data_IF_242931815990
#
_entry.id   IF_242931815990
#
_cell.length_a   1.000
_cell.length_b   1.000
_cell.length_c   1.000
_cell.angle_alpha   90.00
_cell.angle_beta   90.00
_cell.angle_gamma   90.00
#
_symmetry.space_group_name_H-M   'P 1'
#
loop_
_entity.id
_entity.type
_entity.pdbx_description
1 polymer ?
#
# COMPACT_ATOMS: atom_id res chain seq x y z
N UNK A 1 -13.90 5.11 17.67
CA UNK A 1 -12.46 5.53 17.95
C UNK A 1 -12.08 5.41 16.63
N UNK A 2 -11.99 5.81 15.36
CA UNK A 2 -11.25 5.36 13.77
C UNK A 2 -9.75 5.19 14.14
N UNK A 3 -9.18 3.91 13.84
CA UNK A 3 -7.70 3.84 14.17
C UNK A 3 -7.20 4.85 13.00
N UNK A 4 -6.76 5.83 12.67
CA UNK A 4 -6.48 7.11 11.68
C UNK A 4 -5.22 6.31 11.63
N UNK A 5 -5.09 6.30 9.98
CA UNK A 5 -3.52 5.36 9.55
C UNK A 5 -2.62 7.35 9.95
N UNK A 6 -1.67 7.09 10.78
CA UNK A 6 -0.55 8.04 11.36
C UNK A 6 0.70 7.95 10.48
N UNK A 7 1.20 9.14 10.04
CA UNK A 7 2.60 9.33 9.62
C UNK A 7 3.16 8.38 10.01
N UNK A 8 3.84 7.94 11.58
CA UNK A 8 4.88 6.83 11.69
C UNK A 8 4.42 5.52 11.35
N UNK A 9 3.20 4.93 10.94
CA UNK A 9 2.91 3.79 10.34
C UNK A 9 2.93 3.96 8.67
N UNK A 10 2.75 4.62 8.30
CA UNK A 10 3.08 5.05 6.79
C UNK A 10 4.82 4.80 7.11
N UNK A 11 5.40 5.37 7.51
CA UNK A 11 7.20 5.29 7.35
C UNK A 11 7.40 3.97 7.63
N UNK A 12 7.07 3.19 9.19
CA UNK A 12 6.82 2.12 9.08
C UNK A 12 6.87 1.11 7.87
N UNK A 13 5.76 0.99 7.18
CA UNK A 13 5.10 0.04 5.74
C UNK A 13 6.23 0.60 4.87
N UNK A 14 6.32 1.54 4.84
CA UNK A 14 7.84 2.51 3.68
C UNK A 14 8.92 1.83 3.44
N UNK A 15 9.29 1.49 5.15
CA UNK A 15 10.60 1.28 5.41
C UNK A 15 10.55 -0.58 5.09
N UNK A 16 9.41 -0.93 5.33
CA UNK A 16 9.08 -2.72 5.08
C UNK A 16 9.17 -2.54 3.53
N UNK A 17 8.83 -1.64 2.60
CA UNK A 17 8.51 -1.90 1.25
C UNK A 17 10.62 -1.88 0.67
N UNK A 18 10.69 -0.50 1.46
CA UNK A 18 12.16 -0.45 0.81
C UNK A 18 13.27 -1.87 1.29
N UNK A 19 12.85 -2.61 2.16
CA UNK A 19 13.83 -3.62 2.76
C UNK A 19 12.97 -4.84 2.02
N UNK A 20 12.07 -5.15 0.73
CA UNK A 20 11.74 -5.86 0.22
C UNK A 20 10.55 -6.96 1.18
N UNK A 21 10.04 -6.40 1.79
CA UNK A 21 9.68 -7.37 3.07
C UNK A 21 7.91 -7.51 2.67
N UNK A 22 7.93 -8.50 1.47
CA UNK A 22 6.50 -8.49 1.11
C UNK A 22 5.59 -9.15 2.67
N UNK A 23 5.99 -10.22 2.90
CA UNK A 23 5.25 -11.26 4.01
C UNK A 23 4.77 -9.92 5.18
N UNK A 24 5.61 -9.05 5.59
CA UNK A 24 5.16 -8.18 6.49
C UNK A 24 4.18 -7.24 6.38
N UNK A 25 4.34 -6.41 4.80
CA UNK A 25 3.94 -5.78 4.33
C UNK A 25 2.16 -6.37 4.57
N UNK A 26 2.27 -7.39 3.41
CA UNK A 26 0.50 -8.18 3.98
C UNK A 26 0.21 -8.64 4.81
N UNK A 27 1.40 -8.52 6.16
CA UNK A 27 0.40 -9.26 7.17
C UNK A 27 -0.45 -7.62 7.57
N UNK A 28 0.34 -6.65 7.88
CA UNK A 28 0.23 -5.25 7.77
C UNK A 28 -1.60 -5.08 6.84
N UNK A 29 -1.63 -5.05 6.05
CA UNK A 29 -2.91 -4.85 5.29
C UNK A 29 -4.13 -5.88 5.30
N UNK A 30 -3.66 -7.15 5.71
CA UNK A 30 -4.86 -8.35 5.85
C UNK A 30 -5.24 -8.21 6.83
N UNK A 31 -4.67 -7.19 7.87
CA UNK A 31 -5.87 -7.58 8.92
C UNK A 31 -6.44 -5.96 9.14
N UNK A 32 -6.58 -5.27 8.56
CA UNK A 32 -7.24 -4.52 8.22
C UNK A 32 -8.28 -4.06 6.98
N UNK A 33 -9.60 -3.12 7.59
CA UNK A 33 -10.23 -2.88 6.78
C UNK A 33 -10.04 -2.29 5.26
N UNK A 34 -10.81 -2.46 4.16
CA UNK A 34 -10.59 -1.61 2.72
C UNK A 34 -9.91 -0.07 2.54
N UNK A 35 -10.65 0.64 3.28
CA UNK A 35 -10.70 1.92 3.68
C UNK A 35 -9.04 2.72 4.12
N UNK A 36 -9.34 1.66 4.95
CA UNK A 36 -8.07 1.83 6.09
C UNK A 36 -6.77 1.79 4.97
N UNK A 37 -6.96 0.38 4.22
CA UNK A 37 -5.56 0.16 3.29
C UNK A 37 -6.07 0.91 2.16
N UNK A 38 -6.98 1.68 1.74
CA UNK A 38 -6.77 2.68 0.97
C UNK A 38 -6.17 4.06 1.07
N UNK A 39 -6.09 4.47 2.19
CA UNK A 39 -5.84 5.28 3.35
C UNK A 39 -4.51 5.16 3.01
N UNK A 40 -3.63 4.05 3.40
CA UNK A 40 -2.60 3.72 3.61
C UNK A 40 -1.72 3.84 2.55
N UNK A 41 -2.51 3.34 1.27
CA UNK A 41 -1.73 2.89 0.11
C UNK A 41 -1.87 4.74 -0.91
N UNK A 42 -2.48 5.67 -0.60
CA UNK A 42 -2.68 6.79 -0.78
C UNK A 42 -1.65 7.87 -0.13
N UNK A 43 -1.29 7.27 1.04
CA UNK A 43 -0.34 8.02 1.66
C UNK A 43 1.01 7.46 1.27
N UNK A 44 1.49 6.14 0.81
CA UNK A 44 2.42 5.66 0.06
C UNK A 44 2.42 6.21 -1.48
N UNK A 45 1.78 7.02 -1.80
CA UNK A 45 1.65 7.65 -3.14
C UNK A 45 1.13 6.42 -4.27
N UNK A 46 0.74 5.71 -3.88
CA UNK A 46 0.00 4.40 -4.54
C UNK A 46 -1.43 5.13 -5.21
N UNK A 47 -1.80 5.15 -6.18
CA UNK A 47 -3.21 5.21 -7.14
C UNK A 47 -4.20 3.71 -7.32
N UNK A 48 -4.97 4.41 -5.78
CA UNK A 48 -5.67 2.71 -5.79
C UNK A 48 -7.12 3.22 -5.08
N UNK A 49 -8.37 2.80 -5.65
CA UNK A 49 -9.46 2.98 -5.75
C UNK A 49 -10.39 2.52 -5.10
N UNK A 50 -10.83 1.81 -4.20
CA UNK A 50 -12.15 1.37 -3.48
C UNK A 50 -13.09 0.65 -4.44
N UNK A 51 -13.61 -0.75 -4.72
CA UNK A 51 -14.39 -0.67 -5.83
C UNK A 51 -15.58 -1.56 -4.93
N UNK A 52 -16.62 -0.68 -4.40
CA UNK A 52 -17.72 -1.28 -3.20
C UNK A 52 -18.97 -2.32 -3.98
N UNK A 53 -18.36 -2.89 -5.42
CA UNK A 53 -19.40 -3.55 -6.03
C UNK A 53 -18.14 -4.48 -5.86
N UNK A 54 -17.04 -5.15 -5.68
CA UNK A 54 -16.49 -6.27 -6.08
C UNK A 54 -15.36 -6.07 -5.49
N UNK A 55 -15.09 -6.30 -4.03
CA UNK A 55 -13.84 -6.47 -2.71
C UNK A 55 -12.83 -7.58 -2.94
N UNK A 56 -12.97 -8.36 -4.56
CA UNK A 56 -11.82 -9.53 -4.52
C UNK A 56 -11.04 -9.01 -5.59
N UNK A 57 -11.76 -7.73 -6.74
CA UNK A 57 -10.85 -7.26 -7.48
C UNK A 57 -9.96 -6.10 -6.98
N UNK A 58 -10.64 -5.24 -5.63
CA UNK A 58 -9.77 -4.72 -4.86
C UNK A 58 -8.71 -4.93 -4.42
N UNK A 59 -8.99 -6.13 -3.64
CA UNK A 59 -7.76 -6.93 -2.46
C UNK A 59 -6.70 -7.68 -4.02
N UNK A 60 -6.87 -8.20 -4.87
CA UNK A 60 -6.41 -8.69 -6.24
C UNK A 60 -5.13 -7.35 -6.24
N UNK A 61 -5.61 -6.21 -6.55
CA UNK A 61 -4.84 -5.16 -7.16
C UNK A 61 -4.35 -4.35 -6.04
N UNK A 62 -4.60 -4.18 -5.12
CA UNK A 62 -3.55 -4.17 -3.32
C UNK A 62 -2.31 -4.91 -3.43
N UNK A 63 -2.37 -6.65 -3.40
CA UNK A 63 -1.81 -7.30 -3.50
C UNK A 63 -0.58 -7.03 -4.48
N UNK A 64 -1.38 -6.92 -6.42
CA UNK A 64 0.10 -6.86 -7.17
C UNK A 64 0.50 -5.38 -6.72
N UNK A 65 -0.32 -4.47 -6.50
CA UNK A 65 0.51 -3.30 -5.81
C UNK A 65 2.06 -3.19 -5.49
N UNK A 66 1.37 -4.07 -4.25
CA UNK A 66 2.26 -4.39 -2.89
C UNK A 66 3.57 -5.09 -3.40
N UNK A 67 3.40 -6.33 -4.47
CA UNK A 67 3.94 -7.16 -5.22
C UNK A 67 5.17 -6.42 -5.90
N UNK A 68 4.68 -5.50 -6.92
CA UNK A 68 5.46 -4.60 -7.39
C UNK A 68 6.28 -3.92 -6.30
N UNK A 69 5.60 -2.88 -5.62
CA UNK A 69 6.71 -2.29 -4.54
C UNK A 69 7.61 -2.90 -3.91
N UNK A 70 7.46 -4.40 -3.37
CA UNK A 70 8.22 -4.59 -2.48
C UNK A 70 9.22 -5.39 -3.64
N UNK A 71 9.29 -5.67 -4.63
CA UNK A 71 10.20 -6.54 -5.47
C UNK A 71 11.01 -5.08 -5.91
N UNK A 72 10.73 -3.93 -6.67
CA UNK A 72 11.43 -2.52 -7.08
C UNK A 72 11.74 -1.96 -5.83
N UNK A 73 11.45 -2.36 -4.87
CA UNK A 73 12.05 -1.73 -3.33
C UNK A 73 11.52 0.15 -3.39
N UNK A 74 10.56 0.21 -4.03
CA UNK A 74 10.06 1.68 -4.34
C UNK A 74 8.65 1.91 -3.28
N UNK A 75 8.63 3.32 -3.00
CA UNK A 75 6.90 2.87 -2.68
C UNK A 75 6.13 4.11 -3.89
N UNK A 76 5.08 4.15 -4.48
CA UNK A 76 4.06 5.08 -5.11
C UNK A 76 4.86 6.25 -5.72
N UNK A 77 5.08 7.09 -4.33
CA UNK A 77 5.90 8.56 -5.13
C UNK A 77 7.20 8.24 -5.71
N UNK A 78 7.62 7.10 -5.17
CA UNK A 78 9.46 7.04 -6.37
C UNK A 78 9.12 6.75 -7.33
N UNK A 79 7.93 5.28 -7.54
CA UNK A 79 7.82 4.77 -8.88
C UNK A 79 7.01 6.11 -9.63
N UNK A 80 6.21 7.04 -9.18
CA UNK A 80 5.76 7.65 -10.08
C UNK A 80 6.80 9.22 -10.60
N UNK A 81 7.99 9.55 -9.59
CA UNK A 81 9.03 10.22 -10.09
C UNK A 81 9.95 9.56 -11.19
N UNK A 82 9.60 8.31 -11.66
CA UNK A 82 10.38 7.37 -12.09
C UNK A 82 9.47 7.43 -13.34
N UNK A 83 8.37 7.34 -13.62
CA UNK A 83 7.51 7.49 -14.57
C UNK A 83 7.33 8.82 -15.52
N UNK A 84 7.93 9.94 -14.58
CA UNK A 84 7.77 11.30 -15.50
C UNK A 84 9.47 11.73 -16.07
N UNK A 85 10.52 10.97 -15.47
CA UNK A 85 11.89 11.31 -15.52
C UNK A 85 12.18 10.87 -17.14
#
# INVERSE_FOLDING_TARGET
MANRIDSAEVESVRAKIRRGALGEVLAHVNNRDAMDVTELLLSLGFGVAESPRNKRAFWQMVQDVLIRACRSRMDGAEMRELAIS
#
